data_IF_992648774398
#
_entry.id   IF_992648774398
#
_cell.length_a   1.000
_cell.length_b   1.000
_cell.length_c   1.000
_cell.angle_alpha   90.00
_cell.angle_beta   90.00
_cell.angle_gamma   90.00
#
_symmetry.space_group_name_H-M   'P 1'
#
loop_
_entity.id
_entity.type
_entity.pdbx_description
1 polymer ?
#
# COMPACT_ATOMS: atom_id res chain seq x y z
N UNK A 1 -17.94 -8.14 -12.16
CA UNK A 1 -16.69 -7.61 -12.06
C UNK A 1 -15.21 -8.37 -12.46
N UNK A 2 -14.36 -7.71 -13.20
CA UNK A 2 -13.13 -8.46 -13.21
C UNK A 2 -11.91 -7.51 -13.24
N UNK A 3 -11.06 -8.32 -12.28
CA UNK A 3 -9.89 -7.28 -11.82
C UNK A 3 -8.78 -7.99 -12.61
N UNK A 4 -7.92 -7.59 -12.98
CA UNK A 4 -6.75 -8.33 -14.26
C UNK A 4 -5.32 -7.68 -13.72
N UNK A 5 -4.55 -8.49 -13.15
CA UNK A 5 -3.23 -7.60 -13.35
C UNK A 5 -2.00 -7.65 -14.47
N UNK A 6 -1.20 -6.73 -15.28
CA UNK A 6 -0.59 -7.01 -15.88
C UNK A 6 0.90 -6.69 -15.95
N UNK A 7 1.63 -6.91 -16.72
CA UNK A 7 3.02 -7.12 -16.48
C UNK A 7 3.06 -5.49 -17.02
N UNK A 8 4.35 -4.63 -17.31
CA UNK A 8 4.82 -3.48 -18.39
C UNK A 8 4.50 -3.67 -19.94
N UNK A 9 5.02 -5.15 -20.55
CA UNK A 9 4.54 -5.59 -21.71
C UNK A 9 3.17 -5.98 -22.21
N UNK A 10 2.42 -5.91 -21.32
CA UNK A 10 0.87 -5.93 -20.98
C UNK A 10 0.18 -7.65 -21.09
N UNK A 11 1.35 -8.05 -21.23
CA UNK A 11 0.96 -9.85 -20.65
C UNK A 11 0.12 -9.80 -18.65
N UNK A 12 -0.90 -10.51 -19.02
CA UNK A 12 -1.84 -10.89 -17.98
C UNK A 12 -1.06 -11.94 -17.32
N UNK A 13 -0.93 -10.91 -15.89
CA UNK A 13 -0.22 -12.09 -14.56
C UNK A 13 -1.59 -12.80 -13.57
N UNK A 14 -2.45 -12.35 -13.54
CA UNK A 14 -3.51 -13.01 -12.86
C UNK A 14 -4.87 -12.66 -13.60
N UNK A 15 -5.91 -12.62 -13.30
CA UNK A 15 -7.33 -12.56 -13.52
C UNK A 15 -8.62 -12.62 -12.37
N UNK A 16 -9.07 -12.55 -11.83
CA UNK A 16 -9.91 -12.59 -10.76
C UNK A 16 -11.37 -12.04 -11.36
N UNK A 17 -12.24 -13.29 -11.42
CA UNK A 17 -13.94 -12.61 -11.70
C UNK A 17 -14.67 -12.82 -10.05
N UNK A 18 -15.42 -11.85 -9.88
CA UNK A 18 -16.08 -11.77 -8.60
C UNK A 18 -16.83 -10.94 -8.28
N UNK A 19 -18.06 -11.03 -7.62
CA UNK A 19 -19.28 -10.38 -7.29
C UNK A 19 -18.75 -9.16 -6.22
N UNK A 20 -19.09 -7.58 -6.59
CA UNK A 20 -18.73 -6.49 -5.06
C UNK A 20 -20.16 -6.35 -4.84
N UNK A 21 -19.73 -6.45 -3.34
CA UNK A 21 -20.65 -6.62 -2.58
C UNK A 21 -21.05 -5.11 -2.06
N UNK A 22 -22.41 -5.08 -1.76
CA UNK A 22 -22.65 -3.48 -1.25
C UNK A 22 -22.99 -3.36 -0.10
N UNK A 23 -22.24 -2.32 0.30
CA UNK A 23 -22.04 -2.22 1.89
C UNK A 23 -23.56 -1.62 2.58
N UNK A 24 -23.93 -2.46 3.43
CA UNK A 24 -25.50 -2.21 3.85
C UNK A 24 -25.88 -1.03 4.53
N UNK A 25 -24.99 -0.75 5.28
CA UNK A 25 -25.14 0.39 6.33
C UNK A 25 -24.74 1.88 5.62
N UNK A 26 -24.15 1.88 4.10
CA UNK A 26 -24.14 3.01 3.22
C UNK A 26 -24.70 2.88 2.12
N UNK A 27 -25.92 3.19 1.34
CA UNK A 27 -26.02 2.71 0.45
C UNK A 27 -25.91 3.93 -0.86
N UNK A 28 -24.88 4.90 -0.46
CA UNK A 28 -24.01 6.05 -1.29
C UNK A 28 -22.58 5.57 -1.26
N UNK A 29 -22.17 4.67 -0.67
CA UNK A 29 -20.60 4.39 -0.24
C UNK A 29 -19.80 3.62 -1.87
N UNK A 30 -21.01 2.99 -2.52
CA UNK A 30 -20.48 2.01 -3.80
C UNK A 30 -20.32 0.69 -3.14
N UNK A 31 -19.65 -0.02 -4.06
CA UNK A 31 -19.56 -1.32 -3.97
C UNK A 31 -18.03 -1.38 -3.82
N UNK A 32 -18.00 -2.33 -2.38
CA UNK A 32 -16.33 -2.53 -2.00
C UNK A 32 -16.12 -3.90 -1.92
N UNK A 33 -14.67 -4.27 -2.28
CA UNK A 33 -13.80 -5.37 -2.50
C UNK A 33 -12.73 -5.43 -1.69
N UNK A 34 -12.31 -6.39 -1.84
CA UNK A 34 -10.61 -6.54 -0.97
C UNK A 34 -10.57 -8.05 -1.52
N UNK A 35 -9.27 -8.44 -1.63
CA UNK A 35 -8.53 -10.25 -2.03
C UNK A 35 -7.13 -9.49 -1.60
N UNK A 36 -6.63 -10.98 -1.57
CA UNK A 36 -5.33 -11.43 -1.22
C UNK A 36 -5.10 -11.98 -2.70
N UNK A 37 -4.44 -11.57 -3.45
CA UNK A 37 -3.71 -12.45 -4.66
C UNK A 37 -2.44 -13.32 -4.34
N UNK A 38 -2.68 -14.23 -3.78
CA UNK A 38 -1.45 -15.73 -3.97
C UNK A 38 -0.34 -15.26 -5.07
N UNK A 39 0.79 -14.09 -5.11
CA UNK A 39 1.49 -14.17 -6.42
C UNK A 39 2.80 -14.90 -5.77
N UNK A 40 3.71 -15.81 -7.05
CA UNK A 40 4.95 -15.79 -6.80
C UNK A 40 5.63 -14.47 -6.59
N UNK A 41 7.26 -14.44 -6.09
CA UNK A 41 7.49 -13.12 -5.72
C UNK A 41 8.19 -12.63 -7.67
N UNK A 42 8.63 -13.53 -8.44
CA UNK A 42 9.07 -13.37 -9.80
C UNK A 42 8.01 -12.87 -10.53
N UNK A 43 6.80 -13.17 -10.31
CA UNK A 43 5.57 -12.47 -11.23
C UNK A 43 5.07 -10.92 -10.50
N UNK A 44 5.21 -10.80 -8.71
CA UNK A 44 4.76 -9.87 -8.49
C UNK A 44 6.11 -8.93 -8.33
N UNK A 45 7.53 -9.10 -8.91
CA UNK A 45 8.00 -7.80 -9.65
C UNK A 45 7.63 -7.00 -10.69
N UNK A 46 7.01 -8.59 -11.30
CA UNK A 46 6.88 -7.76 -12.96
C UNK A 46 4.88 -6.48 -12.88
N UNK A 47 4.40 -6.51 -12.22
CA UNK A 47 2.88 -6.56 -11.90
C UNK A 47 3.15 -4.61 -11.96
N UNK A 48 2.99 -4.04 -13.65
CA UNK A 48 2.82 -2.61 -13.52
C UNK A 48 1.51 -1.99 -13.06
N UNK A 49 0.29 -3.25 -13.92
CA UNK A 49 -0.84 -1.95 -13.80
C UNK A 49 -2.18 -3.09 -13.31
N UNK A 50 -2.88 -2.26 -12.60
CA UNK A 50 -4.18 -3.03 -12.25
C UNK A 50 -5.06 -2.63 -13.23
N UNK A 51 -5.96 -3.29 -13.64
CA UNK A 51 -7.39 -3.13 -14.46
C UNK A 51 -8.60 -3.67 -13.96
N UNK A 52 -9.79 -3.08 -13.84
CA UNK A 52 -10.98 -3.11 -13.05
C UNK A 52 -11.89 -3.34 -14.30
N UNK A 53 -12.76 -4.38 -14.19
CA UNK A 53 -13.87 -3.89 -15.50
C UNK A 53 -15.01 -4.71 -14.96
N UNK A 54 -16.34 -3.91 -15.14
CA UNK A 54 -18.03 -4.50 -14.83
C UNK A 54 -18.70 -3.61 -15.38
N UNK A 55 -19.97 -3.80 -14.52
CA UNK A 55 -21.49 -2.97 -15.93
C UNK A 55 -20.86 -1.78 -15.14
N UNK A 56 -20.93 -0.87 -16.38
CA UNK A 56 -20.70 0.50 -15.97
C UNK A 56 -19.58 1.39 -14.78
N UNK A 57 -18.61 0.09 -14.94
CA UNK A 57 -17.33 0.81 -14.30
C UNK A 57 -16.27 -0.11 -15.48
N UNK A 58 -15.15 0.82 -15.49
CA UNK A 58 -13.59 0.67 -16.38
C UNK A 58 -12.73 1.50 -15.64
N UNK A 59 -11.70 0.89 -14.35
CA UNK A 59 -11.15 1.58 -14.36
C UNK A 59 -9.72 0.78 -14.48
N UNK A 60 -8.15 1.71 -14.37
CA UNK A 60 -6.96 1.43 -14.58
C UNK A 60 -6.33 2.27 -13.53
N UNK A 61 -5.17 1.14 -12.81
CA UNK A 61 -4.39 1.97 -11.90
C UNK A 61 -2.59 1.79 -12.88
N UNK A 62 -1.94 2.75 -13.11
CA UNK A 62 -0.52 2.39 -12.92
C UNK A 62 0.06 2.05 -11.87
N UNK A 63 1.09 0.90 -11.47
CA UNK A 63 1.36 0.70 -9.90
C UNK A 63 2.96 1.58 -10.32
N UNK A 64 2.91 2.49 -9.75
CA UNK A 64 4.31 3.20 -9.60
C UNK A 64 5.65 2.79 -9.36
N UNK A 65 6.78 3.07 -9.95
CA UNK A 65 8.14 2.65 -9.30
C UNK A 65 8.43 2.88 -8.90
N UNK A 66 8.08 4.46 -8.18
CA UNK A 66 9.23 5.07 -7.19
C UNK A 66 8.59 4.75 -5.45
N UNK A 67 9.79 4.85 -5.15
CA UNK A 67 9.83 4.75 -3.77
C UNK A 67 9.03 6.12 -2.66
N UNK A 68 8.40 6.01 -2.28
CA UNK A 68 7.47 7.32 -1.52
C UNK A 68 9.06 7.84 -0.41
N UNK A 69 9.27 8.91 -0.50
CA UNK A 69 10.03 9.62 -0.02
C UNK A 69 9.29 9.74 1.29
N UNK A 70 9.83 8.67 2.53
CA UNK A 70 9.11 9.14 3.98
C UNK A 70 10.50 9.30 5.20
N UNK A 71 10.21 10.65 5.25
CA UNK A 71 11.31 11.61 6.26
C UNK A 71 10.91 10.87 7.77
N UNK A 72 12.00 10.50 8.44
CA UNK A 72 11.76 10.20 9.68
C UNK A 72 13.12 10.86 10.37
N UNK A 73 12.71 11.18 11.82
CA UNK A 73 13.08 12.11 12.65
C UNK A 73 13.12 11.45 14.26
N UNK A 74 13.83 12.17 14.53
CA UNK A 74 13.60 11.56 16.51
C UNK A 74 12.70 13.12 16.75
N UNK A 75 11.57 12.80 17.52
CA UNK A 75 10.85 13.93 18.29
C UNK A 75 10.91 14.24 20.08
N UNK A 76 11.90 13.22 20.28
CA UNK A 76 11.94 12.75 21.99
C UNK A 76 11.24 11.93 22.53
N UNK A 77 11.58 11.72 23.52
CA UNK A 77 11.13 11.13 24.90
C UNK A 77 10.79 9.90 24.20
N UNK A 78 11.74 8.80 23.30
CA UNK A 78 11.51 7.71 22.36
C UNK A 78 10.60 7.62 21.40
N UNK A 79 10.08 8.63 21.17
CA UNK A 79 9.36 8.94 19.46
C UNK A 79 10.14 8.83 18.54
N UNK A 80 9.57 8.98 17.34
CA UNK A 80 9.81 9.51 16.38
C UNK A 80 8.76 9.81 15.82
N UNK A 81 8.58 10.77 14.68
CA UNK A 81 7.83 11.65 13.67
C UNK A 81 8.09 11.41 12.40
N UNK A 82 7.16 11.20 11.49
CA UNK A 82 6.76 10.13 10.15
C UNK A 82 6.47 11.47 9.32
N UNK A 83 7.13 11.76 8.13
CA UNK A 83 6.71 12.26 6.92
C UNK A 83 6.42 12.33 5.90
N UNK A 84 5.44 12.01 5.26
CA UNK A 84 5.11 11.79 3.67
C UNK A 84 4.27 12.62 2.80
N UNK A 85 4.17 12.31 1.65
CA UNK A 85 3.18 13.00 0.64
C UNK A 85 2.27 11.51 0.91
N UNK A 86 0.92 12.33 1.29
CA UNK A 86 -0.08 11.82 1.44
C UNK A 86 -0.88 11.24 0.15
N UNK A 87 -0.70 12.24 -0.40
CA UNK A 87 -1.49 12.50 -1.78
C UNK A 87 -0.91 11.15 -2.91
N UNK A 88 0.34 11.00 -2.68
CA UNK A 88 0.75 9.60 -3.36
C UNK A 88 0.93 8.22 -2.52
N UNK A 89 0.83 8.58 -1.48
CA UNK A 89 0.58 7.66 -0.41
C UNK A 89 -0.62 7.90 0.81
N UNK A 90 -1.51 7.55 0.94
CA UNK A 90 -2.61 8.11 1.32
C UNK A 90 -2.54 7.47 2.73
N UNK A 91 -1.18 6.22 2.59
CA UNK A 91 -1.88 5.20 4.37
C UNK A 91 -0.10 4.44 3.98
N UNK A 92 0.16 4.57 5.65
CA UNK A 92 1.55 4.32 5.98
C UNK A 92 1.24 3.21 6.76
N UNK A 93 2.06 1.79 7.17
CA UNK A 93 2.25 0.71 7.88
C UNK A 93 4.01 1.07 8.78
N UNK A 94 4.04 1.13 9.39
CA UNK A 94 5.08 1.23 10.26
C UNK A 94 5.82 -0.20 10.98
N UNK A 95 6.48 -0.70 11.00
CA UNK A 95 6.83 -2.18 11.31
C UNK A 95 8.24 -1.83 12.69
N UNK A 96 8.97 -2.45 13.33
CA UNK A 96 9.81 -2.78 13.84
C UNK A 96 10.56 -3.37 13.21
N UNK A 97 12.15 -2.92 12.74
CA UNK A 97 12.62 -3.85 11.80
C UNK A 97 13.50 -5.51 12.65
N UNK A 98 12.57 -5.71 13.93
CA UNK A 98 13.79 -7.02 14.41
C UNK A 98 12.42 -8.00 14.62
N UNK A 99 11.69 -7.18 15.05
CA UNK A 99 10.35 -8.34 15.57
C UNK A 99 9.20 -8.39 14.79
N UNK A 100 9.14 -7.44 13.48
CA UNK A 100 8.29 -7.40 12.49
C UNK A 100 6.72 -6.80 13.24
N UNK A 101 6.81 -6.44 14.53
CA UNK A 101 5.73 -5.48 15.29
C UNK A 101 5.20 -4.41 14.25
N UNK A 102 3.80 -4.27 14.46
CA UNK A 102 3.37 -3.68 13.77
C UNK A 102 3.41 -1.97 15.11
N UNK A 103 4.03 -1.10 14.30
CA UNK A 103 3.95 0.16 15.79
C UNK A 103 3.18 1.27 14.83
N UNK A 104 2.98 1.33 13.91
CA UNK A 104 2.03 2.16 13.64
C UNK A 104 0.90 1.68 11.98
N UNK A 105 -0.51 2.02 12.37
CA UNK A 105 -0.88 2.58 10.55
C UNK A 105 -1.36 3.31 10.90
N UNK A 106 -0.84 4.52 9.81
CA UNK A 106 -0.80 5.71 9.98
C UNK A 106 -1.48 6.82 8.70
N UNK A 107 -2.11 7.59 8.31
CA UNK A 107 -2.96 8.59 7.49
C UNK A 107 -2.93 10.06 7.82
N UNK A 108 -2.76 10.61 6.61
CA UNK A 108 -2.75 12.57 6.89
C UNK A 108 -1.43 12.85 7.03
N UNK A 109 -0.84 12.20 6.08
CA UNK A 109 0.76 12.58 5.43
C UNK A 109 2.03 12.33 6.78
N UNK A 110 1.23 12.79 8.38
CA UNK A 110 2.43 12.63 9.03
C UNK A 110 1.60 11.71 10.28
N UNK A 111 2.74 11.15 11.21
CA UNK A 111 2.44 10.42 12.59
C UNK A 111 3.89 10.34 13.27
N UNK A 112 3.76 10.22 15.22
CA UNK A 112 4.36 9.89 15.87
C UNK A 112 4.14 8.35 15.95
N UNK A 113 5.40 7.75 16.66
CA UNK A 113 5.41 6.24 16.84
C UNK A 113 6.76 6.56 17.69
N UNK A 114 5.90 5.29 18.80
CA UNK A 114 7.15 5.46 20.02
C UNK A 114 7.72 4.43 19.04
N UNK A 115 9.34 4.36 19.49
CA UNK A 115 9.82 3.50 19.42
C UNK A 115 11.40 3.41 19.67
N UNK A 116 12.36 3.05 20.35
CA UNK A 116 13.91 3.30 20.86
C UNK A 116 14.85 3.05 19.68
N UNK A 117 14.20 2.30 18.12
CA UNK A 117 15.27 2.23 17.35
C UNK A 117 15.56 2.67 16.69
N UNK A 118 16.53 2.66 15.72
CA UNK A 118 17.28 4.01 14.82
C UNK A 118 17.17 3.48 13.42
N UNK A 119 16.18 2.95 13.39
CA UNK A 119 15.27 2.33 12.15
C UNK A 119 14.11 2.34 12.20
N UNK A 120 13.37 2.31 11.48
CA UNK A 120 11.71 1.11 11.52
C UNK A 120 11.66 0.69 9.80
N UNK A 121 10.89 -0.22 9.14
CA UNK A 121 10.22 -0.68 7.72
C UNK A 121 8.66 0.00 7.78
N UNK A 122 9.33 0.54 6.86
CA UNK A 122 7.76 1.22 6.16
C UNK A 122 7.55 0.65 4.96
N UNK A 123 5.96 0.42 4.78
CA UNK A 123 4.97 0.10 3.87
C UNK A 123 4.39 1.05 3.79
N UNK A 124 4.16 1.80 1.96
CA UNK A 124 3.03 3.10 1.88
C UNK A 124 2.08 2.13 1.20
N UNK A 125 0.75 2.53 1.15
CA UNK A 125 -0.08 1.96 0.33
C UNK A 125 -0.18 2.89 -0.88
N UNK A 126 -0.86 2.66 -2.08
CA UNK A 126 -0.89 2.62 -2.90
C UNK A 126 0.30 2.35 -3.96
N UNK A 127 0.72 1.25 -3.72
CA UNK A 127 1.77 0.59 -4.07
C UNK A 127 1.79 -0.60 -4.03
N UNK A 128 1.53 -1.62 -5.22
CA UNK A 128 0.58 -3.08 -5.08
C UNK A 128 1.88 -3.92 -4.72
N UNK A 129 2.80 -3.76 -4.77
CA UNK A 129 4.22 -4.86 -4.59
C UNK A 129 5.48 -4.38 -4.13
N UNK A 130 5.86 -3.35 -3.56
CA UNK A 130 7.21 -2.70 -3.04
C UNK A 130 7.30 -3.46 -2.19
N UNK A 131 8.65 -3.63 -1.60
CA UNK A 131 9.35 -4.68 -0.61
C UNK A 131 9.51 -3.27 0.53
N UNK A 132 9.12 -3.59 1.82
CA UNK A 132 9.26 -2.83 3.00
C UNK A 132 10.89 -1.80 2.71
N UNK A 133 10.34 -0.34 2.79
CA UNK A 133 11.69 0.47 3.15
C UNK A 133 12.07 0.60 4.15
N UNK A 134 13.00 0.22 4.82
CA UNK A 134 14.33 0.32 5.97
C UNK A 134 14.79 2.03 6.13
N UNK A 135 14.32 3.05 6.66
CA UNK A 135 14.20 3.97 6.77
C UNK A 135 14.83 4.42 8.30
N UNK A 136 15.81 5.06 8.18
CA UNK A 136 16.99 5.16 9.74
C UNK A 136 16.00 6.87 10.05
N UNK A 137 16.41 6.71 11.45
CA UNK A 137 16.04 7.86 12.03
C UNK A 137 16.90 9.41 12.32
N UNK A 138 17.05 10.05 11.55
CA UNK A 138 17.64 11.45 11.63
C UNK A 138 17.59 12.02 12.68
#
# INVERSE_FOLDING_TARGET
YRLEGLADDGSRLFGLDFAATEVADDPGAGKHFAFVVPMRPERATRLASLQLAGPGTRASRKLGSEVPAVRVTRAGGGRIALHWDEARSPMLLVRDPVTGEVLSFARGGAAEVTTSRDEVVVTASGRALRPEQRVRVK
#
